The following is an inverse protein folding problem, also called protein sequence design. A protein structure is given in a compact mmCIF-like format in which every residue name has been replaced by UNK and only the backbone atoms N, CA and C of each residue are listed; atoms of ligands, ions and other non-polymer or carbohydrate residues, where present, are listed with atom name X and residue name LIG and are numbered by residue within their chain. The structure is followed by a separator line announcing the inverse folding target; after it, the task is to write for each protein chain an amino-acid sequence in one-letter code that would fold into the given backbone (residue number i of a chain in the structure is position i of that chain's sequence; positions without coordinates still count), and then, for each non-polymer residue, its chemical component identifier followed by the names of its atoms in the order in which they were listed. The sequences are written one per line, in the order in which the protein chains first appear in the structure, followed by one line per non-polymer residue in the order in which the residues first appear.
data_IF_032036211463
#
_entry.id   IF_032036211463
#
_cell.length_a   1.000
_cell.length_b   1.000
_cell.length_c   1.000
_cell.angle_alpha   90.00
_cell.angle_beta   90.00
_cell.angle_gamma   90.00
#
_symmetry.space_group_name_H-M   'P 1'
#
loop_
_entity.id
_entity.type
_entity.pdbx_description
1 polymer ?
#
# COMPACT_ATOMS: atom_id res chain seq x y z
N UNK A 1 18.92 14.92 3.52
CA UNK A 1 17.50 14.48 3.44
C UNK A 1 16.73 15.73 2.63
N UNK A 2 15.28 15.47 2.17
CA UNK A 2 14.41 16.50 1.97
C UNK A 2 13.39 15.75 2.52
N UNK A 3 11.94 16.41 2.53
CA UNK A 3 10.66 16.53 3.30
C UNK A 3 9.67 16.71 1.72
N UNK A 4 8.83 15.86 2.17
CA UNK A 4 7.19 15.98 1.42
C UNK A 4 6.52 16.19 2.32
N UNK A 5 5.63 17.06 2.20
CA UNK A 5 4.52 16.92 3.82
C UNK A 5 3.13 17.55 3.12
N UNK A 6 2.43 16.39 2.52
CA UNK A 6 1.13 16.99 1.64
C UNK A 6 -0.27 16.84 2.35
N UNK A 7 -1.41 17.08 1.69
CA UNK A 7 -2.41 16.93 2.26
C UNK A 7 -3.16 15.48 2.37
N UNK A 8 -3.49 14.86 3.28
CA UNK A 8 -4.35 13.44 3.35
C UNK A 8 -5.37 13.20 2.09
N UNK A 9 -5.54 14.63 1.90
CA UNK A 9 -7.07 14.03 0.68
C UNK A 9 -6.76 13.24 -0.13
N UNK A 10 -6.03 12.95 -0.30
CA UNK A 10 -5.56 11.28 -2.07
C UNK A 10 -5.60 10.45 -0.68
N UNK A 11 -5.02 10.36 0.10
CA UNK A 11 -4.95 9.07 1.24
C UNK A 11 -6.78 8.76 1.83
N UNK A 12 -7.20 10.28 2.00
CA UNK A 12 -9.01 9.79 2.52
C UNK A 12 -9.39 9.19 1.56
N UNK A 13 -9.71 9.60 -0.04
CA UNK A 13 -10.04 9.12 -1.00
C UNK A 13 -10.26 7.84 -1.27
N UNK A 14 -8.60 7.31 -1.48
CA UNK A 14 -7.70 5.94 -1.46
C UNK A 14 -8.40 4.78 -0.28
N UNK A 15 -8.44 5.52 1.07
CA UNK A 15 -8.95 4.74 1.96
C UNK A 15 -10.33 4.00 1.84
N UNK A 16 -11.06 5.23 1.43
CA UNK A 16 -12.54 4.99 1.50
C UNK A 16 -13.05 3.96 -0.19
N UNK A 17 -12.02 4.65 -1.01
CA UNK A 17 -12.26 3.36 -2.34
C UNK A 17 -11.87 2.20 -2.09
N UNK A 18 -10.87 1.67 -0.98
CA UNK A 18 -10.00 0.26 -0.43
C UNK A 18 -11.67 -0.13 0.40
N UNK A 19 -12.25 0.77 1.60
CA UNK A 19 -13.09 0.33 1.75
C UNK A 19 -14.63 0.10 1.48
N UNK A 20 -14.30 -0.09 0.20
CA UNK A 20 -15.89 -0.16 -0.56
C UNK A 20 -16.01 -1.78 -1.17
N UNK A 21 -14.73 -2.49 -0.98
CA UNK A 21 -14.75 -4.14 -1.30
C UNK A 21 -14.80 -4.34 -0.44
N UNK A 22 -16.20 -5.33 0.15
CA UNK A 22 -16.65 -6.30 1.29
C UNK A 22 -15.83 -7.73 1.57
N UNK A 23 -15.08 -8.08 0.35
CA UNK A 23 -14.78 -9.13 0.18
C UNK A 23 -13.66 -9.54 -1.11
N UNK A 24 -12.51 -9.09 -0.55
CA UNK A 24 -10.99 -8.83 -1.55
C UNK A 24 -10.91 -10.48 -2.21
N UNK A 25 -11.28 -11.89 -1.80
CA UNK A 25 -11.29 -12.72 -1.75
C UNK A 25 -11.89 -13.23 -3.29
N UNK A 26 -13.29 -12.13 -3.85
CA UNK A 26 -13.40 -11.96 -4.50
C UNK A 26 -12.48 -11.68 -6.02
N UNK A 27 -11.47 -11.17 -5.88
CA UNK A 27 -10.31 -10.84 -6.79
C UNK A 27 -9.41 -11.00 -6.92
N UNK A 28 -9.11 -11.95 -5.72
CA UNK A 28 -7.93 -12.80 -5.73
C UNK A 28 -7.19 -13.53 -6.82
N UNK A 29 -6.12 -13.28 -7.63
CA UNK A 29 -5.51 -14.53 -8.54
C UNK A 29 -5.01 -16.18 -8.11
N UNK A 30 -4.59 -16.34 -8.81
CA UNK A 30 -3.72 -17.60 -8.55
C UNK A 30 -2.48 -17.40 -7.96
N UNK A 31 -2.23 -17.87 -6.85
CA UNK A 31 -0.62 -18.18 -6.50
C UNK A 31 0.62 -18.40 -7.59
N UNK A 32 0.87 -17.33 -8.27
CA UNK A 32 1.67 -17.99 -9.39
C UNK A 32 3.26 -17.07 -9.95
N UNK A 33 4.17 -17.04 -10.29
CA UNK A 33 4.78 -16.43 -11.00
C UNK A 33 4.95 -16.18 -12.45
N UNK A 34 3.76 -16.09 -13.31
CA UNK A 34 2.85 -16.38 -14.75
C UNK A 34 3.34 -14.97 -14.42
N UNK A 35 3.53 -14.55 -16.09
CA UNK A 35 3.27 -13.03 -16.22
C UNK A 35 2.96 -12.74 -17.44
N UNK A 36 2.38 -11.61 -18.15
CA UNK A 36 2.36 -11.20 -19.37
C UNK A 36 0.45 -11.05 -20.02
N UNK A 37 0.23 -11.14 -20.93
CA UNK A 37 -0.96 -10.31 -22.00
C UNK A 37 -2.44 -10.94 -21.13
N UNK A 38 -2.31 -12.51 -20.97
CA UNK A 38 -3.54 -13.22 -20.69
C UNK A 38 -3.68 -13.43 -19.15
N UNK A 39 -2.62 -13.24 -18.54
CA UNK A 39 -2.36 -12.79 -16.82
C UNK A 39 -3.24 -11.21 -16.54
N UNK A 40 -2.67 -10.25 -17.25
CA UNK A 40 -3.14 -8.84 -16.94
C UNK A 40 -4.61 -8.89 -17.27
N UNK A 41 -5.22 -9.85 -18.96
CA UNK A 41 -6.61 -9.66 -18.87
C UNK A 41 -7.51 -10.23 -17.94
N UNK A 42 -6.79 -11.69 -17.51
CA UNK A 42 -7.79 -12.55 -16.76
C UNK A 42 -8.17 -11.55 -15.60
N UNK A 43 -7.16 -10.70 -14.75
CA UNK A 43 -6.87 -10.03 -13.83
C UNK A 43 -8.10 -8.41 -13.79
N UNK A 44 -7.70 -8.06 -15.16
CA UNK A 44 -8.68 -6.83 -15.65
C UNK A 44 -10.05 -7.14 -15.30
N UNK A 45 -10.13 -8.61 -16.05
CA UNK A 45 -11.76 -9.18 -15.87
C UNK A 45 -12.14 -9.30 -14.68
N UNK A 46 -11.31 -9.72 -13.91
CA UNK A 46 -11.55 -10.34 -13.01
C UNK A 46 -12.07 -9.24 -11.92
N UNK A 47 -11.29 -8.40 -11.36
CA UNK A 47 -11.25 -6.91 -10.98
C UNK A 47 -12.74 -6.01 -11.62
N UNK A 48 -13.14 -5.83 -12.96
CA UNK A 48 -13.54 -5.40 -13.25
C UNK A 48 -15.75 -5.89 -12.91
N UNK A 49 -15.17 -7.49 -13.06
CA UNK A 49 -16.53 -8.23 -12.66
C UNK A 49 -17.55 -8.03 -11.28
N UNK A 50 -16.34 -7.16 -10.38
CA UNK A 50 -16.70 -7.04 -8.47
C UNK A 50 -16.48 -5.81 -8.61
N UNK A 51 -16.02 -5.02 -9.32
CA UNK A 51 -15.65 -3.61 -8.83
C UNK A 51 -16.25 -2.38 -9.84
N UNK A 52 -16.71 -1.26 -9.68
CA UNK A 52 -16.55 -0.56 -10.73
C UNK A 52 -15.36 0.13 -11.36
N UNK A 53 -14.16 -0.18 -10.84
CA UNK A 53 -12.95 0.76 -11.26
C UNK A 53 -12.90 0.14 -12.98
N UNK A 54 -12.49 1.44 -13.60
CA UNK A 54 -12.22 1.28 -15.02
C UNK A 54 -10.99 0.76 -15.02
N UNK A 55 -10.10 -0.32 -15.57
CA UNK A 55 -8.86 0.27 -16.05
C UNK A 55 -8.02 0.96 -16.95
N UNK A 56 -7.18 0.78 -16.98
CA UNK A 56 -6.42 2.04 -17.73
C UNK A 56 -6.10 1.60 -19.11
N UNK A 57 -6.99 2.67 -19.94
CA UNK A 57 -6.53 2.39 -21.27
C UNK A 57 -5.50 2.25 -21.89
N UNK A 58 -5.20 1.08 -22.90
CA UNK A 58 -4.07 0.92 -23.68
C UNK A 58 -3.94 2.45 -24.58
N UNK A 59 -2.92 2.99 -24.54
CA UNK A 59 -2.69 3.65 -26.19
C UNK A 59 -2.64 2.81 -27.19
N UNK A 60 -2.99 3.99 -27.95
CA UNK A 60 -2.63 3.56 -29.55
C UNK A 60 -1.55 2.72 -29.39
N UNK A 61 -1.37 1.71 -30.03
CA UNK A 61 -0.11 0.89 -30.45
C UNK A 61 0.75 0.40 -28.91
N UNK A 62 -0.31 0.78 -27.66
CA UNK A 62 0.60 -0.41 -26.25
C UNK A 62 0.23 -1.76 -26.76
N UNK A 63 1.12 -2.47 -26.22
CA UNK A 63 0.55 -4.06 -25.80
C UNK A 63 1.14 -3.84 -24.07
N UNK A 64 0.21 -5.03 -23.85
CA UNK A 64 0.24 -5.70 -22.75
C UNK A 64 1.56 -6.07 -22.46
N UNK A 65 3.13 -5.78 -21.82
CA UNK A 65 4.43 -6.85 -22.05
C UNK A 65 4.30 -8.18 -21.09
N UNK A 66 5.13 -8.77 -21.81
CA UNK A 66 5.30 -10.21 -21.39
C UNK A 66 5.99 -10.09 -19.97
N UNK A 67 6.50 -9.47 -19.19
CA UNK A 67 6.54 -9.30 -18.16
C UNK A 67 5.51 -8.75 -17.19
N UNK A 68 4.77 -8.28 -17.75
CA UNK A 68 3.29 -7.97 -16.89
C UNK A 68 2.66 -8.42 -15.85
N UNK A 69 2.93 -8.27 -14.47
CA UNK A 69 2.12 -9.19 -13.53
C UNK A 69 0.77 -7.92 -12.61
N UNK A 70 0.51 -6.89 -13.25
CA UNK A 70 -0.13 -6.12 -12.41
C UNK A 70 -0.87 -5.37 -14.09
N UNK A 71 -2.31 -4.71 -13.24
CA UNK A 71 -2.19 -3.15 -13.92
C UNK A 71 -2.86 -2.50 -13.24
N UNK A 72 -3.57 -1.35 -13.30
CA UNK A 72 -4.08 0.07 -12.90
C UNK A 72 -5.28 0.39 -13.21
N UNK A 73 -6.29 0.83 -12.26
CA UNK A 73 -7.52 1.32 -12.39
C UNK A 73 -7.74 2.26 -12.11
N UNK A 74 -8.71 3.05 -12.27
CA UNK A 74 -9.26 4.17 -11.54
C UNK A 74 -10.41 4.13 -11.07
N UNK A 75 -10.52 4.27 -9.93
CA UNK A 75 -11.50 4.38 -8.74
C UNK A 75 -12.87 5.48 -9.43
N UNK A 76 -14.22 5.52 -9.09
CA UNK A 76 -15.26 6.40 -8.88
C UNK A 76 -14.49 7.89 -8.25
N UNK A 77 -13.79 7.79 -7.16
CA UNK A 77 -12.92 8.93 -6.58
C UNK A 77 -11.93 9.46 -7.51
N UNK A 78 -11.48 8.87 -8.30
CA UNK A 78 -10.31 9.17 -9.16
C UNK A 78 -9.20 8.87 -8.74
N UNK A 79 -9.27 7.84 -7.51
CA UNK A 79 -7.67 7.18 -7.65
C UNK A 79 -7.37 6.34 -8.62
N UNK A 80 -5.76 6.19 -8.29
CA UNK A 80 -5.46 5.36 -8.83
C UNK A 80 -5.33 4.19 -8.15
N UNK A 81 -5.59 3.26 -8.55
CA UNK A 81 -5.07 1.59 -7.56
C UNK A 81 -4.42 0.81 -8.70
N UNK A 82 -3.26 0.29 -8.32
CA UNK A 82 -2.75 -0.94 -8.92
C UNK A 82 -2.73 -1.97 -8.11
N UNK A 83 -3.14 -3.18 -8.83
CA UNK A 83 -3.63 -4.52 -8.75
C UNK A 83 -2.76 -5.50 -9.08
N UNK A 84 -2.31 -6.69 -8.46
CA UNK A 84 -1.72 -7.70 -8.44
C UNK A 84 -2.59 -9.20 -8.43
N UNK A 85 -2.33 -10.14 -8.69
CA UNK A 85 -3.23 -11.23 -8.34
C UNK A 85 -3.38 -11.23 -6.90
N UNK A 86 -2.17 -11.15 -5.66
CA UNK A 86 -2.40 -11.00 -4.51
C UNK A 86 -2.13 -9.57 -3.67
N UNK A 87 -1.86 -8.71 -4.32
CA UNK A 87 -2.06 -7.42 -3.54
C UNK A 87 -2.23 -6.30 -4.30
N UNK A 88 -2.98 -5.15 -3.60
CA UNK A 88 -3.73 -4.19 -4.20
C UNK A 88 -3.53 -3.13 -3.31
N UNK A 89 -2.83 -1.64 -3.99
CA UNK A 89 -2.08 -0.49 -2.99
C UNK A 89 -2.57 0.61 -4.45
N UNK A 90 -2.82 2.25 -3.46
CA UNK A 90 -3.32 2.94 -3.97
C UNK A 90 -2.04 3.67 -4.54
N UNK A 91 -1.78 4.47 -5.65
CA UNK A 91 -0.64 5.17 -6.07
C UNK A 91 -1.35 6.62 -5.93
N UNK A 92 -0.93 7.54 -4.53
CA UNK A 92 -1.13 8.66 -4.08
C UNK A 92 0.21 9.06 -4.06
N UNK A 93 0.35 9.76 -4.82
CA UNK A 93 1.90 10.77 -5.23
C UNK A 93 1.83 11.99 -4.61
N UNK A 94 0.40 12.67 -4.28
CA UNK A 94 0.64 13.69 -3.95
C UNK A 94 -0.20 13.92 -2.45
N UNK A 95 -0.06 12.39 -1.58
CA UNK A 95 -0.38 13.08 -0.21
C UNK A 95 0.74 12.18 0.76
N UNK A 96 0.28 12.55 1.92
CA UNK A 96 0.99 12.27 3.15
C UNK A 96 2.33 12.67 3.42
N UNK A 97 3.21 12.34 4.32
CA UNK A 97 4.58 12.73 4.66
C UNK A 97 5.63 11.94 4.35
N UNK A 98 6.56 12.16 3.68
CA UNK A 98 7.82 11.32 3.48
C UNK A 98 8.76 11.81 3.48
N UNK A 99 10.47 11.53 3.51
CA UNK A 99 11.23 11.55 3.74
C UNK A 99 12.34 10.97 2.29
N UNK A 100 13.22 12.06 1.61
CA UNK A 100 13.82 11.46 0.58
C UNK A 100 15.08 11.53 0.52
N UNK A 101 16.07 11.60 -0.43
CA UNK A 101 17.62 11.90 -0.20
C UNK A 101 18.49 11.64 0.92
N UNK A 102 17.56 10.86 1.84
CA UNK A 102 18.34 10.67 3.34
C UNK A 102 19.64 10.20 3.21
N UNK A 103 20.41 10.69 3.88
CA UNK A 103 21.57 10.15 4.53
C UNK A 103 22.02 9.69 6.01
N UNK A 104 23.57 9.17 5.93
CA UNK A 104 23.70 8.01 7.05
C UNK A 104 23.21 9.23 8.35
N UNK A 105 23.41 10.65 8.56
CA UNK A 105 22.59 11.43 9.32
C UNK A 105 21.55 11.76 9.56
N UNK A 106 20.78 11.36 8.40
CA UNK A 106 19.68 12.17 9.12
C UNK A 106 18.13 11.23 9.21
N UNK A 107 19.15 9.70 9.74
CA UNK A 107 18.04 8.55 10.07
C UNK A 107 17.21 9.25 11.44
N UNK A 108 18.02 9.58 12.43
CA UNK A 108 16.65 10.11 13.50
C UNK A 108 16.12 11.29 13.10
N UNK A 109 15.93 11.88 12.13
CA UNK A 109 15.35 12.82 11.62
C UNK A 109 14.07 12.31 10.86
N UNK A 110 14.46 11.72 10.26
CA UNK A 110 13.48 10.65 9.38
C UNK A 110 12.43 9.68 10.20
N UNK A 111 12.91 9.12 11.51
CA UNK A 111 12.45 8.73 12.30
C UNK A 111 10.81 9.63 12.91
N UNK A 112 11.64 10.55 13.29
CA UNK A 112 11.26 11.89 14.10
C UNK A 112 9.95 12.23 13.33
N UNK A 113 10.13 12.40 11.97
CA UNK A 113 9.15 12.80 11.10
C UNK A 113 7.64 11.70 10.92
N UNK A 114 8.11 9.91 10.92
CA UNK A 114 7.28 9.56 10.78
C UNK A 114 6.52 8.90 11.63
N UNK A 115 7.08 9.41 13.22
CA UNK A 115 6.48 9.35 14.45
C UNK A 115 5.42 10.29 14.42
N UNK A 116 5.82 11.79 14.07
CA UNK A 116 5.07 12.74 14.22
C UNK A 116 3.83 12.62 12.95
N UNK A 117 3.83 12.16 11.96
CA UNK A 117 2.94 12.09 11.10
C UNK A 117 1.86 10.40 10.82
N UNK A 118 2.58 9.45 11.72
CA UNK A 118 1.90 8.39 12.21
C UNK A 118 0.46 8.68 12.10
N UNK A 119 0.46 9.10 13.10
CA UNK A 119 -1.34 9.38 14.08
C UNK A 119 -1.97 9.52 12.72
N UNK A 120 -2.12 10.88 12.38
CA UNK A 120 -2.88 11.41 10.96
C UNK A 120 -3.28 10.39 10.36
N UNK A 121 -2.32 9.41 9.54
CA UNK A 121 -3.08 8.25 8.68
C UNK A 121 -3.62 7.46 9.75
N UNK A 122 -2.75 6.75 10.95
CA UNK A 122 -3.76 5.86 11.25
C UNK A 122 -5.13 6.34 11.75
N UNK A 123 -5.43 7.49 12.27
CA UNK A 123 -6.56 8.26 12.79
C UNK A 123 -7.37 8.48 11.40
N UNK A 124 -6.97 8.56 10.29
CA UNK A 124 -7.64 8.43 8.74
C UNK A 124 -8.52 6.86 8.25
N UNK A 125 -7.21 6.01 8.20
CA UNK A 125 -7.11 4.95 8.45
C UNK A 125 -8.62 4.41 8.82
N UNK A 126 -8.33 4.56 10.46
CA UNK A 126 -9.41 4.10 10.95
C UNK A 126 -10.77 4.95 11.32
N UNK A 127 -10.96 5.93 10.46
CA UNK A 127 -12.10 6.63 10.25
C UNK A 127 -13.15 5.96 8.92
N UNK A 128 -12.38 5.05 8.06
CA UNK A 128 -12.75 3.94 6.81
C UNK A 128 -12.78 2.79 7.42
N UNK A 129 -11.91 1.81 7.96
CA UNK A 129 -11.88 0.63 8.40
C UNK A 129 -12.40 0.18 9.53
N UNK A 130 -12.38 1.35 10.75
CA UNK A 130 -12.49 1.13 11.81
C UNK A 130 -11.39 1.03 12.85
N UNK A 131 -11.70 0.16 13.85
CA UNK A 131 -10.44 -0.73 14.48
C UNK A 131 -9.52 -1.31 14.21
N UNK A 132 -8.51 -1.30 14.14
CA UNK A 132 -7.46 -2.39 13.84
C UNK A 132 -7.20 -3.25 14.20
N UNK A 133 -7.33 -4.94 13.72
CA UNK A 133 -6.83 -5.45 14.74
C UNK A 133 -5.64 -6.36 15.18
N UNK A 134 -4.57 -5.51 15.05
CA UNK A 134 -3.51 -5.09 15.51
C UNK A 134 -2.52 -3.62 14.67
N UNK A 135 -2.19 -3.54 15.95
CA UNK A 135 -1.56 -1.87 15.94
C UNK A 135 -0.14 -2.26 16.67
N UNK A 136 0.82 -1.73 16.49
CA UNK A 136 2.23 -1.63 17.27
C UNK A 136 3.23 -0.63 15.99
N UNK A 137 4.30 -0.20 17.36
CA UNK A 137 5.57 0.76 17.04
C UNK A 137 6.86 -0.04 17.18
N UNK A 138 7.59 -0.47 16.60
CA UNK A 138 8.90 -1.19 16.92
C UNK A 138 9.88 -1.16 18.50
N UNK A 139 9.41 0.14 19.05
CA UNK A 139 9.53 0.38 20.76
C UNK A 139 9.09 -0.50 21.70
N UNK A 140 8.02 -0.91 21.25
CA UNK A 140 7.13 -1.85 21.63
C UNK A 140 7.83 -3.45 21.77
N UNK A 141 7.65 -4.22 22.86
CA UNK A 141 8.51 -5.76 23.14
C UNK A 141 7.31 -6.39 22.43
N UNK A 142 6.23 -6.36 22.41
CA UNK A 142 5.31 -6.91 22.19
C UNK A 142 5.14 -6.76 20.48
N UNK A 143 5.85 -6.20 19.70
CA UNK A 143 5.88 -5.61 18.27
C UNK A 143 6.09 -6.90 17.38
N UNK A 144 4.91 -7.27 16.73
CA UNK A 144 4.72 -8.56 16.05
C UNK A 144 4.76 -7.92 14.33
N UNK A 145 6.11 -8.23 13.95
CA UNK A 145 6.47 -7.93 12.78
C UNK A 145 6.48 -8.56 11.63
N UNK A 146 6.46 -10.07 12.37
CA UNK A 146 6.04 -11.49 11.44
C UNK A 146 5.00 -11.53 10.37
N UNK A 147 3.93 -10.45 10.05
CA UNK A 147 3.04 -10.16 9.51
C UNK A 147 3.86 -9.64 8.00
N UNK A 148 5.24 -9.42 7.45
CA UNK A 148 6.39 -9.88 6.41
C UNK A 148 7.25 -10.95 7.10
N UNK A 149 7.57 -11.96 6.04
CA UNK A 149 8.21 -12.72 5.94
C UNK A 149 9.47 -12.75 6.04
N UNK A 150 10.17 -12.65 7.12
CA UNK A 150 11.48 -12.58 7.15
C UNK A 150 12.34 -11.01 7.33
N UNK A 151 11.52 -10.47 8.01
CA UNK A 151 11.67 -8.92 8.32
C UNK A 151 11.60 -8.15 9.77
N UNK A 152 12.03 -8.99 10.50
CA UNK A 152 12.07 -8.84 12.25
C UNK A 152 12.44 -7.39 12.33
N UNK A 153 13.14 -6.35 11.88
CA UNK A 153 13.57 -5.27 11.94
C UNK A 153 13.20 -4.32 10.52
N UNK A 154 11.91 -4.42 10.01
CA UNK A 154 11.82 -3.63 8.91
C UNK A 154 10.59 -2.95 8.84
N UNK A 155 10.01 -2.73 9.72
CA UNK A 155 8.87 -1.81 9.86
C UNK A 155 9.31 -0.28 11.66
N UNK A 156 8.54 0.61 11.09
CA UNK A 156 8.72 1.50 12.53
C UNK A 156 7.32 1.53 12.84
N UNK A 157 6.34 1.59 12.41
CA UNK A 157 4.71 1.60 12.78
C UNK A 157 4.08 0.08 11.76
N UNK A 158 3.16 -0.43 12.46
CA UNK A 158 1.74 -1.29 11.86
C UNK A 158 1.03 -1.54 12.35
N UNK A 159 -0.08 -0.80 11.63
CA UNK A 159 -1.34 -1.57 12.00
C UNK A 159 -2.12 -2.19 10.67
N UNK A 160 -3.03 -3.04 11.22
CA UNK A 160 -3.45 -4.26 10.48
C UNK A 160 -4.63 -4.22 10.80
N UNK A 161 -5.66 -4.77 9.33
CA UNK A 161 -7.08 -4.89 9.82
C UNK A 161 -7.27 -6.52 8.67
N UNK A 162 -8.09 -7.46 9.74
CA UNK A 162 -8.58 -8.51 8.81
C UNK A 162 -9.70 -8.13 8.38
N UNK A 163 -9.45 -8.56 6.60
CA UNK A 163 -11.04 -8.57 5.74
C UNK A 163 -11.28 -9.56 5.53
N UNK A 164 -12.32 -9.95 4.97
CA UNK A 164 -13.02 -11.34 4.20
C UNK A 164 -11.89 -11.50 2.70
N UNK A 165 -11.11 -12.25 2.91
CA UNK A 165 -10.23 -12.65 1.82
C UNK A 165 -8.65 -11.44 1.64
N UNK A 166 -8.33 -10.93 2.95
CA UNK A 166 -7.14 -10.21 3.12
C UNK A 166 -6.90 -9.27 3.96
N UNK A 167 -6.14 -8.65 4.58
CA UNK A 167 -5.37 -8.04 5.43
C UNK A 167 -4.51 -6.80 4.62
N UNK A 168 -5.34 -5.77 5.24
CA UNK A 168 -5.01 -4.39 5.52
C UNK A 168 -3.89 -3.99 6.21
N UNK A 169 -2.82 -3.58 5.15
CA UNK A 169 -1.66 -2.93 6.07
C UNK A 169 -1.37 -1.54 6.08
N UNK A 170 -1.21 -0.32 6.64
CA UNK A 170 -0.98 0.66 7.34
C UNK A 170 0.76 0.57 7.91
N UNK A 171 1.50 1.14 7.26
CA UNK A 171 2.78 0.77 8.17
C UNK A 171 3.91 2.05 7.52
N UNK A 172 4.94 1.90 8.17
CA UNK A 172 6.00 3.04 7.77
C UNK A 172 7.20 2.52 7.90
N UNK A 173 8.71 2.29 6.93
CA UNK A 173 9.69 1.68 7.38
C UNK A 173 10.47 1.96 8.06
N UNK A 174 11.49 1.25 8.90
CA UNK A 174 12.25 1.54 10.04
C UNK A 174 13.17 2.12 8.66
N UNK A 175 14.08 3.22 9.19
CA UNK A 175 15.18 3.50 8.25
C UNK A 175 16.31 3.48 8.72
N UNK A 176 17.30 2.69 8.02
CA UNK A 176 18.47 1.81 8.20
C UNK A 176 19.79 2.35 7.41
N UNK A 177 20.69 2.72 8.34
CA UNK A 177 22.24 2.66 7.99
C UNK A 177 22.36 1.49 7.06
N UNK A 178 22.22 0.43 7.36
CA UNK A 178 23.21 -0.63 6.58
C UNK A 178 21.93 -1.58 6.19
N UNK A 179 21.32 -1.93 5.13
CA UNK A 179 21.47 -0.89 3.68
C UNK A 179 21.18 0.65 3.98
N UNK A 180 21.73 1.35 3.33
CA UNK A 180 20.89 2.68 3.75
C UNK A 180 19.44 2.80 3.21
N UNK A 181 18.41 3.28 3.99
CA UNK A 181 17.03 3.64 3.25
C UNK A 181 17.69 5.24 2.90
N UNK A 182 17.16 4.92 1.59
CA UNK A 182 17.38 6.43 0.83
C UNK A 182 15.96 7.14 0.72
N UNK A 183 14.69 6.25 1.29
CA UNK A 183 13.75 7.34 1.39
C UNK A 183 12.33 6.42 2.21
N UNK A 184 11.35 7.39 2.78
CA UNK A 184 10.82 6.79 3.77
C UNK A 184 9.48 7.57 3.95
N UNK A 185 8.50 6.97 4.22
CA UNK A 185 6.76 7.28 4.80
C UNK A 185 5.95 6.60 4.80
N UNK A 186 4.69 7.31 5.42
CA UNK A 186 3.26 6.35 5.41
C UNK A 186 3.10 5.56 4.39
N UNK A 187 2.96 3.85 4.19
CA UNK A 187 1.97 3.55 3.10
C UNK A 187 1.23 2.56 3.68
N UNK A 188 0.35 2.17 2.42
CA UNK A 188 -0.57 1.09 2.98
C UNK A 188 -1.16 0.33 1.58
N UNK A 189 -1.56 -1.13 1.87
CA UNK A 189 -1.79 -2.20 0.98
C UNK A 189 -2.49 -3.22 1.55
N UNK A 190 -3.06 -3.79 0.20
CA UNK A 190 -4.06 -4.77 0.56
C UNK A 190 -3.29 -5.93 0.18
N UNK A 191 -3.21 -6.98 1.05
CA UNK A 191 -2.32 -8.19 1.11
C UNK A 191 -3.89 -9.48 0.86
N UNK A 192 -3.74 -9.81 0.09
CA UNK A 192 -5.02 -10.69 -0.76
C UNK A 192 -4.88 -12.57 -0.87
N UNK A 193 -5.34 -12.84 0.20
CA UNK A 193 -5.53 -14.28 0.35
C UNK A 193 -5.71 -15.86 -0.87
#
# INVERSE_FOLDING_TARGET
MKTQDRPLDQDDLAMADLAEIPDWGTIAGPDGDEAGPEVVRALVNRVMSQTTWQPWPLEAGEVIGDEMVSWGFTTRRGTTMIVFDGLAFPDCPDSGWSAYDIGPDDIAAAEAGLDEHWPAHLSLATRHWGQPDYIGDESSVTFVDEWEPGAGTGRRHLAVWLRPGAQIHLYSNKPSKDPLTTSVGVNYAVYID
#
